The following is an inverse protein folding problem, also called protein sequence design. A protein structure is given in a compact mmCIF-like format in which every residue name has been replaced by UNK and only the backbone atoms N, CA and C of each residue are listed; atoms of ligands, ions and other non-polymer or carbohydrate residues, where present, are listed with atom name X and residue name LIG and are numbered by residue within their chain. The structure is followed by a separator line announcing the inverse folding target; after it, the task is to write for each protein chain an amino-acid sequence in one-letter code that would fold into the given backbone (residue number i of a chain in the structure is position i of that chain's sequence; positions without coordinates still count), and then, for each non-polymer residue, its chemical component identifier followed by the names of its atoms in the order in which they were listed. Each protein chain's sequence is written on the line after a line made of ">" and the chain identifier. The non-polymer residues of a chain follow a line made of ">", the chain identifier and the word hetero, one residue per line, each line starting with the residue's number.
data_IF_868732494615
#
_entry.id   IF_868732494615
#
_cell.length_a   1.000
_cell.length_b   1.000
_cell.length_c   1.000
_cell.angle_alpha   90.00
_cell.angle_beta   90.00
_cell.angle_gamma   90.00
#
_symmetry.space_group_name_H-M   'P 1'
#
loop_
_entity.id
_entity.type
_entity.pdbx_description
1 polymer ?
#
# COMPACT_ATOMS: atom_id res chain seq x y z
N UNK A 1 -4.50 13.76 -13.48
CA UNK A 1 -4.69 12.28 -12.68
C UNK A 1 -4.04 11.85 -11.82
N UNK A 2 -3.93 11.38 -10.82
CA UNK A 2 -3.05 10.47 -10.05
C UNK A 2 -1.63 9.39 -10.75
N UNK A 3 -2.84 8.78 -11.57
CA UNK A 3 -2.25 7.20 -12.54
C UNK A 3 -0.88 8.39 -13.27
N UNK A 4 -0.81 9.75 -13.96
CA UNK A 4 -0.06 10.25 -14.67
C UNK A 4 1.34 10.30 -14.08
N UNK A 5 1.35 10.26 -12.36
CA UNK A 5 2.59 9.61 -11.53
C UNK A 5 3.55 8.83 -12.07
N UNK A 6 3.04 7.61 -12.79
CA UNK A 6 3.57 6.67 -13.17
C UNK A 6 4.20 6.70 -14.76
N UNK A 7 3.84 7.79 -15.61
CA UNK A 7 4.32 7.84 -16.82
C UNK A 7 6.16 7.95 -17.04
N UNK A 8 6.13 8.76 -16.21
CA UNK A 8 8.13 9.07 -15.61
C UNK A 8 9.09 7.76 -15.56
N UNK A 9 8.43 7.02 -14.14
CA UNK A 9 8.70 5.89 -14.11
C UNK A 9 8.65 4.72 -15.09
N UNK A 10 7.51 4.66 -15.83
CA UNK A 10 7.43 3.25 -16.37
C UNK A 10 8.45 3.58 -17.93
N UNK A 11 9.30 4.59 -18.09
CA UNK A 11 9.85 5.34 -19.07
C UNK A 11 11.42 4.86 -18.71
N UNK A 12 11.80 5.03 -16.83
CA UNK A 12 12.55 5.03 -16.25
C UNK A 12 13.33 3.89 -16.22
N UNK A 13 12.54 3.14 -16.18
CA UNK A 13 12.52 1.60 -15.44
C UNK A 13 12.12 0.32 -16.92
N UNK A 14 12.31 0.46 -17.95
CA UNK A 14 11.84 -0.30 -19.12
C UNK A 14 11.67 -2.20 -18.65
N UNK A 15 12.51 -2.36 -17.56
CA UNK A 15 12.61 -3.71 -17.29
C UNK A 15 11.09 -3.90 -16.41
N UNK A 16 10.46 -2.93 -15.70
CA UNK A 16 9.74 -3.21 -14.72
C UNK A 16 8.42 -2.53 -15.40
N UNK A 17 8.68 -1.85 -16.67
CA UNK A 17 7.32 -0.73 -17.11
C UNK A 17 6.11 -2.04 -17.33
N UNK A 18 5.97 -3.05 -17.63
CA UNK A 18 5.01 -3.58 -17.86
C UNK A 18 4.35 -3.70 -16.26
N UNK A 19 4.95 -4.37 -15.31
CA UNK A 19 4.07 -4.12 -13.92
C UNK A 19 3.63 -2.82 -13.23
N UNK A 20 4.49 -1.63 -13.91
CA UNK A 20 4.25 -0.14 -13.42
C UNK A 20 3.00 -0.05 -14.65
N UNK A 21 3.08 -0.22 -15.33
CA UNK A 21 1.50 0.05 -16.28
C UNK A 21 0.96 -0.65 -15.64
N UNK A 22 0.97 -1.87 -14.88
CA UNK A 22 -0.67 -2.76 -14.53
C UNK A 22 -1.35 -1.79 -12.90
N UNK A 23 0.05 -1.44 -12.15
CA UNK A 23 -0.20 -1.35 -11.15
C UNK A 23 -0.75 0.61 -11.16
N UNK A 24 -0.35 1.32 -12.53
CA UNK A 24 -0.79 2.74 -12.52
C UNK A 24 -2.49 2.31 -13.50
N UNK A 25 -2.86 1.37 -14.38
CA UNK A 25 -4.33 1.02 -14.72
C UNK A 25 -5.15 0.71 -13.44
N UNK A 26 -4.74 0.07 -12.51
CA UNK A 26 -5.38 -0.21 -11.41
C UNK A 26 -5.93 0.77 -10.16
N UNK A 27 -5.12 1.88 -10.21
CA UNK A 27 -5.17 3.04 -9.66
C UNK A 27 -5.92 4.12 -10.38
N UNK A 28 -5.68 4.11 -11.31
CA UNK A 28 -6.69 4.66 -12.86
C UNK A 28 -8.07 4.26 -12.57
N UNK A 29 -8.57 3.10 -12.63
CA UNK A 29 -9.65 2.80 -12.66
C UNK A 29 -10.39 3.08 -11.14
N UNK A 30 -9.57 3.11 -10.56
CA UNK A 30 -10.05 3.50 -8.84
C UNK A 30 -10.56 4.63 -9.07
N UNK A 31 -9.64 5.84 -9.37
CA UNK A 31 -9.72 7.53 -9.81
C UNK A 31 -11.02 7.83 -10.77
N UNK A 32 -11.12 6.95 -11.95
CA UNK A 32 -12.24 7.36 -12.86
C UNK A 32 -13.54 7.02 -12.13
N UNK A 33 -13.81 5.52 -11.11
CA UNK A 33 -15.08 5.03 -11.18
C UNK A 33 -15.49 5.66 -9.64
N UNK A 34 -14.59 5.91 -8.15
CA UNK A 34 -14.57 6.38 -7.04
C UNK A 34 -13.38 7.42 -6.75
N UNK A 35 -13.19 8.50 -7.15
CA UNK A 35 -12.54 9.93 -6.71
C UNK A 35 -12.39 9.52 -5.63
N UNK A 36 -12.99 9.55 -5.03
CA UNK A 36 -12.90 9.78 -3.48
C UNK A 36 -12.28 8.58 -2.35
N UNK A 37 -11.63 7.36 -3.09
CA UNK A 37 -11.93 6.46 -2.53
C UNK A 37 -9.96 6.20 -2.75
N UNK A 38 -9.21 6.90 -3.55
CA UNK A 38 -8.25 6.74 -3.82
C UNK A 38 -7.21 6.86 -1.98
N UNK A 39 -7.88 7.79 -1.56
CA UNK A 39 -7.15 7.62 0.12
C UNK A 39 -7.68 6.77 1.01
N UNK A 40 -8.31 6.07 0.32
CA UNK A 40 -8.72 4.18 1.28
C UNK A 40 -7.90 3.53 1.00
N UNK A 41 -6.96 3.14 -0.32
CA UNK A 41 -6.44 2.16 -0.88
C UNK A 41 -5.21 1.48 -0.78
N UNK A 42 -5.17 0.53 0.10
CA UNK A 42 -4.18 -0.19 1.31
C UNK A 42 -4.45 -1.72 0.25
N UNK A 43 -2.92 -1.78 -0.04
CA UNK A 43 -2.66 -2.99 -0.38
C UNK A 43 -1.59 -3.61 -0.17
N UNK A 44 -1.89 -4.93 0.31
CA UNK A 44 -0.75 -5.71 1.23
C UNK A 44 0.12 -6.35 0.26
N UNK A 45 1.22 -6.93 0.35
CA UNK A 45 2.01 -7.33 -0.49
C UNK A 45 1.50 -8.63 -1.45
N UNK A 46 0.95 -9.50 -1.19
CA UNK A 46 0.06 -10.40 -2.41
C UNK A 46 -0.97 -9.29 -3.24
N UNK A 47 -1.15 -8.50 -2.43
CA UNK A 47 -2.00 -7.89 -3.47
C UNK A 47 -1.45 -7.62 -4.60
N UNK A 48 -0.18 -6.41 -4.37
CA UNK A 48 0.59 -5.67 -4.65
C UNK A 48 0.98 -6.68 -5.76
N UNK A 49 1.26 -8.12 -5.38
CA UNK A 49 2.00 -8.98 -6.51
C UNK A 49 1.09 -9.14 -7.55
N UNK A 50 -0.16 -9.36 -7.43
CA UNK A 50 -1.53 -10.14 -8.23
C UNK A 50 -1.25 -8.76 -9.17
N UNK A 51 -1.35 -7.88 -8.68
CA UNK A 51 -1.94 -6.43 -9.83
C UNK A 51 -0.84 -6.60 -10.33
N UNK A 52 0.64 -5.97 -9.95
CA UNK A 52 1.79 -5.75 -10.55
C UNK A 52 2.35 -7.22 -12.06
N UNK A 53 1.15 -8.98 -11.29
CA UNK A 53 1.88 -9.55 -12.26
C UNK A 53 3.53 -9.56 -12.19
N UNK A 54 3.69 -9.78 -11.07
CA UNK A 54 5.41 -9.25 -11.40
C UNK A 54 6.21 -10.73 -11.37
N UNK A 55 5.53 -11.84 -11.05
CA UNK A 55 6.18 -13.48 -11.73
C UNK A 55 7.10 -13.39 -10.83
N UNK A 56 8.02 -12.94 -9.52
CA UNK A 56 8.87 -13.76 -8.84
C UNK A 56 8.58 -12.37 -7.81
N UNK A 57 8.82 -12.64 -6.37
CA UNK A 57 8.95 -12.31 -5.35
C UNK A 57 10.34 -11.13 -5.32
N UNK A 58 11.27 -11.13 -6.39
CA UNK A 58 12.59 -10.40 -6.33
C UNK A 58 12.27 -9.08 -6.86
N UNK A 59 11.31 -9.55 -8.17
CA UNK A 59 10.69 -8.28 -9.19
C UNK A 59 9.49 -7.72 -8.44
N UNK A 60 8.76 -8.43 -7.57
CA UNK A 60 8.22 -7.27 -7.01
C UNK A 60 8.64 -6.31 -5.77
N UNK A 61 9.83 -6.64 -5.54
CA UNK A 61 10.48 -6.12 -4.71
C UNK A 61 11.19 -5.20 -5.37
N UNK A 62 11.45 -4.99 -6.49
CA UNK A 62 12.21 -3.97 -7.36
C UNK A 62 10.81 -2.74 -7.54
N UNK A 63 10.01 -3.31 -8.52
CA UNK A 63 8.37 -2.58 -8.48
C UNK A 63 8.17 -1.65 -7.45
N UNK A 64 8.05 -2.13 -5.92
CA UNK A 64 7.55 -1.82 -4.71
C UNK A 64 9.00 -0.83 -4.40
N UNK A 65 9.92 -0.89 -4.43
CA UNK A 65 11.33 0.09 -4.41
C UNK A 65 10.66 1.17 -4.82
N UNK A 66 10.79 1.31 -6.10
CA UNK A 66 10.65 2.42 -7.59
C UNK A 66 9.44 3.02 -7.21
N UNK A 67 8.64 2.14 -6.97
CA UNK A 67 7.08 2.90 -5.98
C UNK A 67 7.02 3.80 -5.02
N UNK A 68 7.79 3.37 -3.91
CA UNK A 68 8.22 4.23 -2.67
C UNK A 68 9.26 5.15 -2.86
N UNK A 69 10.26 5.16 -3.54
CA UNK A 69 11.20 5.86 -4.14
C UNK A 69 10.52 7.28 -4.59
N UNK A 70 9.74 6.62 -5.76
CA UNK A 70 8.92 7.95 -6.39
C UNK A 70 7.89 8.58 -5.76
N UNK A 71 7.93 8.13 -4.16
CA UNK A 71 6.40 8.85 -3.37
C UNK A 71 5.08 8.47 -4.20
N UNK A 72 5.03 7.18 -4.67
CA UNK A 72 3.90 7.10 -5.36
C UNK A 72 2.54 6.14 -3.84
N UNK A 73 3.53 5.53 -3.34
CA UNK A 73 2.96 4.59 -2.43
C UNK A 73 3.92 4.82 -0.96
N UNK A 74 3.68 5.04 0.22
CA UNK A 74 4.27 4.87 1.00
C UNK A 74 3.92 3.11 1.69
N UNK A 75 4.84 2.91 2.36
CA UNK A 75 5.01 1.50 3.52
C UNK A 75 4.45 1.85 4.64
N UNK A 76 3.56 1.26 5.24
CA UNK A 76 2.92 1.69 6.60
C UNK A 76 2.74 -0.12 7.18
N UNK A 77 2.65 0.09 8.38
CA UNK A 77 1.96 -1.32 9.67
C UNK A 77 0.67 -1.11 9.92
N UNK A 78 0.10 -2.29 9.13
CA UNK A 78 -1.58 -2.25 9.67
C UNK A 78 -1.56 -3.29 10.94
N UNK A 79 -1.84 -2.55 12.56
CA UNK A 79 -2.04 -3.66 13.22
C UNK A 79 -3.50 -3.88 13.06
N UNK A 80 -3.52 -5.44 13.14
CA UNK A 80 -5.12 -6.06 12.83
C UNK A 80 -5.60 -6.27 13.91
N UNK A 81 -7.26 -6.02 14.46
CA UNK A 81 -7.79 -6.11 15.62
C UNK A 81 -8.27 -7.54 15.57
N UNK A 82 -8.70 -7.75 16.61
CA UNK A 82 -9.27 -8.97 16.87
C UNK A 82 -11.08 -8.83 15.99
N UNK A 83 -11.39 -7.63 15.95
CA UNK A 83 -12.78 -7.53 15.56
C UNK A 83 -12.70 -7.51 13.94
N UNK A 84 -11.32 -7.58 13.31
CA UNK A 84 -11.18 -7.47 11.74
C UNK A 84 -10.91 -6.08 11.47
N UNK A 85 -11.15 -5.16 12.30
CA UNK A 85 -10.44 -3.79 11.89
C UNK A 85 -8.81 -3.59 12.02
N UNK A 86 -8.71 -2.53 11.67
CA UNK A 86 -7.38 -2.19 12.38
C UNK A 86 -6.71 -0.44 12.40
N UNK A 87 -5.18 -0.67 12.72
CA UNK A 87 -4.88 0.95 12.66
C UNK A 87 -3.49 0.97 12.40
N UNK A 88 -3.10 1.64 11.82
CA UNK A 88 -2.07 2.36 10.70
C UNK A 88 -0.91 2.64 11.54
N UNK A 89 0.51 2.33 11.58
CA UNK A 89 1.51 2.85 12.65
C UNK A 89 2.52 3.05 11.34
N UNK A 90 3.61 4.24 11.13
CA UNK A 90 4.87 4.59 10.07
C UNK A 90 5.47 3.37 9.86
N UNK A 91 6.21 3.03 11.59
CA UNK A 91 7.49 2.31 11.66
C UNK A 91 7.29 1.27 12.58
N UNK A 92 7.76 -0.02 12.74
CA UNK A 92 7.83 -1.14 13.91
C UNK A 92 8.44 0.08 15.03
N UNK A 93 8.96 1.12 15.13
CA UNK A 93 9.66 1.66 16.30
C UNK A 93 8.48 2.44 16.78
N UNK A 94 7.04 2.46 15.77
CA UNK A 94 5.99 3.58 16.28
C UNK A 94 4.59 2.51 17.01
N UNK A 95 5.06 1.57 17.24
CA UNK A 95 4.29 0.06 17.43
C UNK A 95 4.25 0.20 18.89
N UNK A 96 2.98 0.46 19.77
CA UNK A 96 2.97 -0.12 21.25
C UNK A 96 2.64 -1.40 20.93
N UNK A 97 2.92 -1.91 22.16
CA UNK A 97 3.23 -3.10 23.30
C UNK A 97 1.66 -4.13 22.89
N UNK A 98 0.87 -2.72 23.32
CA UNK A 98 -0.73 -3.00 23.23
C UNK A 98 -1.92 -1.92 22.85
N UNK A 99 -2.94 -2.09 22.07
CA UNK A 99 -4.09 -1.20 21.56
C UNK A 99 -4.97 -2.06 21.80
N UNK A 100 -5.89 -0.68 21.68
CA UNK A 100 -7.32 -0.84 21.98
C UNK A 100 -7.99 -1.54 20.93
N UNK A 101 -8.70 -2.72 20.33
CA UNK A 101 -9.58 -2.80 19.69
C UNK A 101 -11.22 -1.92 19.92
N UNK A 102 -11.19 -0.69 19.14
CA UNK A 102 -12.78 0.30 19.80
C UNK A 102 -13.67 -0.58 19.05
N UNK A 103 -14.07 -1.74 18.34
CA UNK A 103 -15.47 -2.41 17.86
C UNK A 103 -15.89 -3.24 19.25
N UNK A 104 -14.66 -3.97 19.74
CA UNK A 104 -14.75 -4.73 21.08
C UNK A 104 -14.43 -4.05 22.29
N UNK A 105 -14.12 -2.49 22.22
CA UNK A 105 -13.71 -2.03 23.63
C UNK A 105 -12.99 -3.04 24.81
N UNK A 106 -11.67 -3.77 24.10
CA UNK A 106 -10.87 -4.84 24.52
C UNK A 106 -9.15 -3.94 24.10
N UNK A 107 -8.49 -4.32 25.04
CA UNK A 107 -7.09 -3.96 24.79
C UNK A 107 -6.43 -5.65 24.31
N UNK A 108 -5.62 -5.49 23.71
CA UNK A 108 -4.49 -7.33 23.53
C UNK A 108 -2.89 -6.25 22.84
N UNK A 109 -2.73 -7.40 22.63
CA UNK A 109 -1.15 -7.07 22.77
C UNK A 109 -0.96 -7.55 21.48
N UNK A 110 0.15 -6.58 20.72
CA UNK A 110 0.74 -6.60 19.29
C UNK A 110 1.74 -7.83 19.40
N UNK A 111 1.10 -8.79 18.66
CA UNK A 111 2.80 -9.28 17.93
C UNK A 111 2.59 -9.55 17.07
N UNK A 112 3.58 -10.37 16.14
CA UNK A 112 4.04 -10.24 14.86
C UNK A 112 3.32 -10.59 14.01
N UNK A 113 2.75 -11.58 14.58
CA UNK A 113 1.41 -12.07 13.80
C UNK A 113 0.06 -11.09 13.54
N UNK A 114 -0.07 -10.32 14.33
CA UNK A 114 -0.88 -9.19 14.17
C UNK A 114 -0.67 -7.67 13.42
N UNK A 115 0.37 -8.13 13.06
CA UNK A 115 1.34 -6.65 12.33
C UNK A 115 1.13 -7.62 10.54
N UNK A 116 0.59 -6.77 9.70
CA UNK A 116 1.09 -6.44 8.14
C UNK A 116 1.40 -5.43 7.75
N UNK A 117 2.42 -5.68 7.21
CA UNK A 117 3.08 -4.41 5.94
C UNK A 117 1.82 -4.22 4.82
N UNK A 118 1.98 -2.72 4.58
CA UNK A 118 0.40 -2.40 3.89
C UNK A 118 1.39 -1.12 2.95
N UNK A 119 1.15 -1.18 1.41
CA UNK A 119 1.21 -0.13 0.83
C UNK A 119 0.30 0.73 1.01
N UNK A 120 0.03 2.18 1.31
CA UNK A 120 -1.00 3.06 0.79
C UNK A 120 -0.27 4.27 -0.04
N UNK A 121 -1.67 4.45 -0.38
CA UNK A 121 -0.76 5.87 -2.09
C UNK A 121 -0.79 7.14 -0.88
N UNK A 122 -0.15 7.98 -1.17
CA UNK A 122 0.28 9.21 -1.25
C UNK A 122 -0.22 9.99 -1.91
N UNK A 123 -1.36 10.38 -1.63
CA UNK A 123 -2.59 11.18 -2.16
C UNK A 123 -2.16 13.27 -1.90
N UNK A 124 -1.31 13.13 -1.22
CA UNK A 124 -1.21 14.58 -0.85
C UNK A 124 -1.18 15.71 -1.85
N UNK A 125 -1.94 16.54 -1.66
CA UNK A 125 -2.50 17.72 -2.84
C UNK A 125 -3.76 17.08 -3.80
N UNK A 126 -4.48 16.15 -3.80
CA UNK A 126 -5.72 15.64 -3.94
C UNK A 126 -6.72 16.08 -3.12
N UNK A 127 -7.10 17.42 -3.39
CA UNK A 127 -8.52 17.82 -3.06
C UNK A 127 -9.64 17.38 -3.43
#
# INVERSE_FOLDING_TARGET
>A
MFAEKFSPLINSFPQEAEALRRVASFVEDIETRKAGRLKSVKLDPNRMFDIAKAGSVSRLARVVQILLDAHIFERRLLVKFPSGSGMMFKSYADLPEVVRDPDRDIDFEVTEDSVEPVYVLVTNGIS
#
